data_IF_511896225231
#
_entry.id   IF_511896225231
#
_cell.length_a   1.000
_cell.length_b   1.000
_cell.length_c   1.000
_cell.angle_alpha   90.00
_cell.angle_beta   90.00
_cell.angle_gamma   90.00
#
_symmetry.space_group_name_H-M   'P 1'
#
loop_
_entity.id
_entity.type
_entity.pdbx_description
1 polymer ?
#
# COMPACT_ATOMS: atom_id res chain seq x y z
N UNK A 1 -4.69 -4.17 8.43
CA UNK A 1 -5.82 -3.94 9.33
C UNK A 1 -6.46 -2.20 8.99
N UNK A 2 -7.80 -2.33 8.92
CA UNK A 2 -8.87 -1.40 7.88
C UNK A 2 -9.79 -0.58 9.39
N UNK A 3 -9.27 -0.11 10.62
CA UNK A 3 -9.94 0.04 11.85
C UNK A 3 -10.34 1.52 11.56
N UNK A 4 -11.59 2.02 11.71
CA UNK A 4 -12.08 3.20 11.67
C UNK A 4 -11.98 3.90 12.90
N UNK A 5 -11.57 5.10 12.84
CA UNK A 5 -11.39 6.16 14.11
C UNK A 5 -12.24 6.13 15.48
N UNK A 6 -13.61 5.95 14.99
CA UNK A 6 -14.91 5.08 15.77
C UNK A 6 -14.67 3.98 16.82
N UNK A 7 -14.33 2.97 16.13
CA UNK A 7 -14.01 1.69 16.59
C UNK A 7 -12.67 1.95 17.18
N UNK A 8 -11.56 2.32 16.99
CA UNK A 8 -10.40 2.69 17.78
C UNK A 8 -10.75 3.24 19.29
N UNK A 9 -11.52 4.49 18.73
CA UNK A 9 -11.78 5.17 20.10
C UNK A 9 -12.49 4.75 20.89
N UNK A 10 -13.57 3.69 20.69
CA UNK A 10 -14.39 2.77 21.20
C UNK A 10 -13.45 1.48 22.45
N UNK A 11 -12.46 1.01 21.76
CA UNK A 11 -11.93 0.24 21.84
C UNK A 11 -10.53 0.87 23.21
N UNK A 12 -10.06 2.22 22.81
CA UNK A 12 -9.38 2.84 23.76
C UNK A 12 -9.89 2.90 25.10
N UNK A 13 -11.10 3.16 25.08
CA UNK A 13 -12.34 2.96 26.24
C UNK A 13 -12.75 2.13 26.93
N UNK A 14 -12.80 1.27 26.93
CA UNK A 14 -12.69 -0.49 26.85
C UNK A 14 -11.26 -0.56 27.62
N UNK A 15 -10.27 -0.45 26.71
CA UNK A 15 -9.06 -0.70 27.16
C UNK A 15 -8.95 -0.29 28.87
N UNK A 16 -8.84 0.85 28.43
CA UNK A 16 -8.70 2.29 29.76
C UNK A 16 -9.33 1.69 31.48
N UNK A 17 -11.10 1.48 30.82
CA UNK A 17 -11.49 0.55 32.13
C UNK A 17 -11.08 -0.66 32.47
N UNK A 18 -10.45 -1.27 31.50
CA UNK A 18 -9.50 -2.82 31.80
C UNK A 18 -8.15 -2.81 32.48
N UNK A 19 -7.57 -1.43 31.94
CA UNK A 19 -6.73 -1.09 33.21
C UNK A 19 -7.12 -0.83 34.69
N UNK A 20 -8.00 0.15 34.33
CA UNK A 20 -8.16 0.66 35.77
C UNK A 20 -9.01 -0.71 36.97
N UNK A 21 -9.78 -1.57 36.15
CA UNK A 21 -10.10 -3.01 37.16
C UNK A 21 -8.88 -3.88 37.31
N UNK A 22 -8.03 -3.69 36.24
CA UNK A 22 -6.79 -4.93 36.39
C UNK A 22 -5.94 -4.29 37.52
N UNK A 23 -5.65 -2.83 37.93
CA UNK A 23 -4.69 -1.99 39.01
C UNK A 23 -5.22 -2.79 39.99
N UNK A 24 -6.90 -2.39 40.55
CA UNK A 24 -7.29 -2.28 41.36
C UNK A 24 -7.46 -3.57 42.37
N UNK A 25 -7.41 -5.05 41.37
CA UNK A 25 -7.87 -6.50 41.39
C UNK A 25 -6.16 -6.58 42.29
N UNK A 26 -5.59 -6.22 41.38
CA UNK A 26 -3.85 -6.52 41.99
C UNK A 26 -3.40 -6.15 42.37
N UNK A 27 -3.36 -5.07 42.93
CA UNK A 27 -3.12 -4.02 43.73
C UNK A 27 -1.67 -3.80 43.17
N UNK A 28 -1.29 -3.74 41.76
CA UNK A 28 0.09 -2.88 41.37
C UNK A 28 -0.24 -2.26 39.76
N UNK A 29 0.67 -1.10 39.76
CA UNK A 29 0.29 -0.31 39.10
C UNK A 29 1.11 -0.39 37.30
N UNK A 30 0.31 -0.37 36.12
CA UNK A 30 0.79 -0.72 34.81
C UNK A 30 1.98 0.53 34.29
N UNK A 31 3.12 0.06 34.59
CA UNK A 31 4.21 1.05 34.10
C UNK A 31 4.00 1.39 32.72
N UNK A 32 3.98 0.24 31.73
CA UNK A 32 3.92 0.62 30.21
C UNK A 32 2.82 -0.10 29.38
N UNK A 33 2.39 0.58 28.03
CA UNK A 33 1.26 0.28 27.69
C UNK A 33 2.08 0.19 26.21
N UNK A 34 1.37 -0.96 25.48
CA UNK A 34 1.92 -1.01 23.76
C UNK A 34 0.41 -1.29 23.03
N UNK A 35 0.15 -0.53 22.22
CA UNK A 35 -1.37 -0.46 21.47
C UNK A 35 -1.15 0.05 19.99
N UNK A 36 -1.31 -0.94 19.24
CA UNK A 36 -1.54 -1.04 18.18
C UNK A 36 -2.80 -0.62 17.79
N UNK A 37 -3.05 0.42 17.20
CA UNK A 37 -4.55 0.78 16.69
C UNK A 37 -4.86 0.27 15.31
N UNK A 38 -4.20 -0.44 14.65
CA UNK A 38 -4.97 -0.85 13.40
C UNK A 38 -5.00 0.20 12.18
N UNK A 39 -4.98 1.69 11.98
CA UNK A 39 -5.38 2.38 11.83
C UNK A 39 -5.68 2.22 10.04
N UNK A 40 -6.65 2.16 10.03
CA UNK A 40 -7.40 2.05 8.04
C UNK A 40 -5.71 3.05 7.53
N UNK A 41 -4.75 2.48 6.42
CA UNK A 41 -4.15 3.13 4.88
C UNK A 41 -5.13 3.30 3.74
N UNK A 42 -5.22 4.28 2.96
CA UNK A 42 -5.94 4.26 1.94
C UNK A 42 -4.96 4.24 1.06
N UNK A 43 -5.18 2.80 0.27
CA UNK A 43 -3.92 2.49 -0.81
C UNK A 43 -4.44 3.31 -2.61
N UNK A 44 -5.99 3.59 -2.61
CA UNK A 44 -7.05 3.53 -3.64
C UNK A 44 -7.26 4.88 -3.35
N UNK A 45 -7.45 5.78 -2.57
CA UNK A 45 -7.67 6.86 -2.28
C UNK A 45 -7.00 7.78 -3.38
N UNK A 46 -7.41 8.97 -4.52
CA UNK A 46 -6.44 9.79 -4.53
C UNK A 46 -5.78 11.01 -3.69
N UNK A 47 -6.81 10.99 -2.37
CA UNK A 47 -6.65 12.15 -1.65
C UNK A 47 -6.33 11.79 0.03
N UNK A 48 -5.54 10.47 -0.17
CA UNK A 48 -4.95 9.66 1.04
C UNK A 48 -4.32 9.99 1.97
N UNK A 49 -3.21 11.21 1.58
CA UNK A 49 -2.47 11.73 2.42
C UNK A 49 -3.82 12.80 3.27
N UNK A 50 -4.76 13.60 2.96
CA UNK A 50 -5.38 14.49 4.22
C UNK A 50 -6.70 13.30 4.52
N UNK A 51 -6.96 12.50 3.92
CA UNK A 51 -7.92 11.37 4.96
C UNK A 51 -7.66 10.71 5.93
N UNK A 52 -6.07 10.48 5.51
CA UNK A 52 -5.53 9.31 6.64
C UNK A 52 -4.58 10.44 7.85
N UNK A 53 -4.74 11.80 7.41
CA UNK A 53 -4.49 13.11 8.07
C UNK A 53 -5.44 13.52 9.43
N UNK A 54 -6.55 13.50 8.72
CA UNK A 54 -7.91 13.49 9.23
C UNK A 54 -8.32 12.72 10.36
N UNK A 55 -8.41 11.37 10.09
CA UNK A 55 -7.73 9.75 10.62
C UNK A 55 -7.52 10.67 11.82
N UNK A 56 -5.76 10.38 12.05
CA UNK A 56 -5.22 11.00 12.97
C UNK A 56 -5.34 11.80 13.90
N UNK A 57 -5.74 13.18 13.62
CA UNK A 57 -6.32 13.94 14.39
C UNK A 57 -7.88 13.30 15.09
N UNK A 58 -8.39 13.20 14.32
CA UNK A 58 -9.88 12.27 15.55
C UNK A 58 -9.29 11.68 16.28
N UNK A 59 -8.50 10.51 16.21
CA UNK A 59 -8.37 9.69 17.49
C UNK A 59 -6.67 10.24 18.16
N UNK A 60 -5.91 11.20 18.32
CA UNK A 60 -4.64 11.98 18.75
C UNK A 60 -5.45 12.24 19.79
N UNK A 61 -6.81 13.19 20.33
CA UNK A 61 -6.72 13.32 22.31
C UNK A 61 -7.61 12.03 22.75
N UNK A 62 -7.71 10.78 21.98
CA UNK A 62 -8.32 9.51 22.74
C UNK A 62 -6.88 9.10 23.06
N UNK A 63 -5.84 8.58 22.10
CA UNK A 63 -4.65 7.82 22.31
C UNK A 63 -3.71 9.37 23.35
N UNK A 64 -3.52 10.08 23.90
CA UNK A 64 -3.17 11.13 24.59
C UNK A 64 -4.09 10.94 25.95
N UNK A 65 -5.31 10.70 25.88
CA UNK A 65 -5.58 10.27 27.23
C UNK A 65 -5.63 9.02 27.69
N UNK A 66 -5.23 7.69 26.85
CA UNK A 66 -4.72 6.50 27.16
C UNK A 66 -3.00 6.29 27.94
N UNK A 67 -2.29 7.52 27.18
CA UNK A 67 -0.91 7.96 27.58
C UNK A 67 -0.52 8.56 29.31
N UNK A 68 -2.19 8.87 29.84
CA UNK A 68 -2.34 9.38 31.02
C UNK A 68 -2.08 8.25 32.03
N UNK A 69 -1.91 6.85 31.38
CA UNK A 69 -2.40 5.71 32.96
C UNK A 69 -0.89 5.16 32.35
N UNK A 70 0.21 5.09 31.47
CA UNK A 70 1.23 4.44 31.86
C UNK A 70 1.88 4.93 30.76
N UNK A 71 3.49 5.02 30.64
CA UNK A 71 4.27 5.25 29.19
C UNK A 71 3.55 4.35 28.28
N UNK A 72 3.24 5.50 27.35
CA UNK A 72 2.62 4.11 26.22
C UNK A 72 3.57 4.63 24.86
N UNK A 73 3.51 3.03 24.15
CA UNK A 73 3.91 3.27 22.94
C UNK A 73 3.42 3.09 21.49
N UNK A 74 2.73 3.29 20.81
CA UNK A 74 1.43 3.45 19.62
C UNK A 74 2.41 2.67 18.74
N UNK A 75 2.20 1.39 18.10
CA UNK A 75 2.01 0.68 16.78
C UNK A 75 1.37 1.16 15.52
N UNK A 76 1.83 1.92 14.60
CA UNK A 76 1.69 2.33 13.30
C UNK A 76 2.19 1.99 12.40
N UNK A 77 3.04 0.66 12.50
CA UNK A 77 4.02 0.28 11.06
C UNK A 77 3.32 0.81 9.70
N UNK A 78 2.39 -0.18 9.76
CA UNK A 78 1.91 0.16 7.95
C UNK A 78 1.42 1.51 7.89
N UNK A 79 0.86 2.14 8.37
CA UNK A 79 0.47 3.47 8.40
C UNK A 79 1.45 5.02 8.44
N UNK A 80 2.43 4.58 8.73
CA UNK A 80 3.89 5.43 8.33
C UNK A 80 4.72 5.12 7.42
N UNK A 81 4.84 3.71 6.94
CA UNK A 81 5.71 3.17 6.37
C UNK A 81 5.37 3.12 4.77
N UNK A 82 3.61 2.91 4.47
CA UNK A 82 2.89 2.80 3.28
C UNK A 82 3.19 3.50 2.86
N UNK A 83 3.22 4.88 2.75
CA UNK A 83 3.73 6.24 2.00
C UNK A 83 5.20 6.08 1.53
N UNK A 84 6.19 5.40 2.31
CA UNK A 84 7.91 6.09 2.21
C UNK A 84 7.80 5.18 0.94
N UNK A 85 6.94 3.94 0.15
CA UNK A 85 7.77 3.19 -0.84
C UNK A 85 7.28 3.11 -1.49
N UNK A 86 8.11 3.28 -3.36
CA UNK A 86 7.58 2.97 -4.35
C UNK A 86 7.59 1.58 -5.58
N UNK A 87 7.06 1.36 -6.02
CA UNK A 87 7.03 -0.12 -6.57
C UNK A 87 7.36 0.47 -7.91
N UNK A 88 8.26 0.47 -8.92
CA UNK A 88 8.68 0.40 -10.59
C UNK A 88 8.92 -0.50 -11.02
N UNK A 89 7.98 -0.48 -12.21
CA UNK A 89 8.48 -1.99 -13.29
C UNK A 89 8.17 -1.34 -14.64
N UNK A 90 8.80 -2.08 -15.68
CA UNK A 90 8.44 -1.91 -17.07
C UNK A 90 7.58 -2.34 -17.67
N UNK A 91 7.17 -1.98 -18.70
CA UNK A 91 6.31 -2.81 -19.61
C UNK A 91 6.85 -3.16 -21.16
N UNK A 92 6.89 -4.56 -20.51
CA UNK A 92 7.63 -5.64 -21.51
C UNK A 92 6.96 -5.69 -22.88
N UNK A 93 5.63 -5.60 -22.62
CA UNK A 93 4.58 -5.84 -24.23
C UNK A 93 3.46 -5.67 -24.02
N UNK A 94 2.92 -5.04 -24.69
CA UNK A 94 1.20 -4.58 -25.21
C UNK A 94 0.62 -5.59 -26.33
N UNK A 95 -0.88 -5.65 -25.88
CA UNK A 95 -1.77 -6.12 -26.78
C UNK A 95 -2.49 -5.79 -26.46
N UNK A 96 -3.82 -5.99 -27.62
CA UNK A 96 -4.99 -5.98 -27.90
C UNK A 96 -5.67 -6.84 -28.26
N UNK A 97 -7.04 -7.87 -27.42
CA UNK A 97 -7.55 -8.62 -27.48
C UNK A 97 -8.94 -8.37 -27.56
N UNK A 98 -9.94 -8.70 -28.51
CA UNK A 98 -11.00 -8.38 -28.72
C UNK A 98 -11.25 -6.74 -27.94
N UNK A 99 -10.31 -6.00 -28.28
CA UNK A 99 -10.73 -4.44 -28.12
C UNK A 99 -10.38 -4.40 -26.62
N UNK A 100 -9.96 -4.89 -26.10
CA UNK A 100 -9.08 -4.55 -24.35
C UNK A 100 -8.02 -4.84 -24.84
N UNK A 101 -7.21 -3.47 -23.97
CA UNK A 101 -5.66 -3.34 -24.03
C UNK A 101 -5.61 -3.79 -22.91
N UNK A 102 -4.09 -4.76 -22.87
CA UNK A 102 -3.18 -5.68 -22.06
C UNK A 102 -1.53 -4.83 -21.92
N UNK A 103 -1.45 -4.49 -20.90
CA UNK A 103 0.20 -3.95 -20.70
C UNK A 103 0.68 -5.63 -19.63
N UNK A 104 1.93 -5.95 -20.24
CA UNK A 104 2.52 -6.94 -19.58
C UNK A 104 3.87 -6.43 -18.98
N UNK A 105 4.01 -6.54 -17.67
CA UNK A 105 4.97 -5.71 -16.76
C UNK A 105 6.01 -6.67 -16.50
N UNK A 106 7.60 -6.82 -16.18
CA UNK A 106 8.53 -7.57 -15.48
C UNK A 106 8.42 -8.02 -14.19
N UNK A 107 7.28 -7.15 -13.37
CA UNK A 107 7.20 -7.77 -12.09
C UNK A 107 6.24 -8.77 -12.31
N UNK A 108 4.97 -8.84 -11.12
CA UNK A 108 3.89 -9.25 -10.81
C UNK A 108 3.34 -9.25 -9.42
N UNK A 109 1.89 -9.85 -9.29
CA UNK A 109 1.25 -10.30 -7.89
C UNK A 109 2.61 -11.12 -6.89
N UNK A 110 3.89 -11.34 -7.02
CA UNK A 110 4.50 -11.93 -6.56
C UNK A 110 5.95 -10.86 -5.98
N UNK A 111 5.78 -10.10 -6.51
CA UNK A 111 6.53 -8.70 -5.94
C UNK A 111 5.68 -7.61 -5.33
N UNK A 112 4.21 -7.31 -5.93
CA UNK A 112 3.78 -6.12 -4.95
C UNK A 112 2.39 -6.98 -5.02
N UNK A 113 1.82 -6.48 -3.92
CA UNK A 113 0.29 -6.59 -3.15
C UNK A 113 -0.34 -5.56 -2.51
N UNK A 114 -1.20 -5.00 -3.06
CA UNK A 114 -2.20 -4.15 -1.95
C UNK A 114 -3.09 -4.76 -0.96
N UNK A 115 -2.86 -4.25 0.44
CA UNK A 115 -4.10 -4.78 1.50
C UNK A 115 -5.54 -4.68 1.04
N UNK A 116 -6.19 -5.58 0.88
CA UNK A 116 -7.89 -5.25 0.51
C UNK A 116 -7.62 -5.54 -0.94
N UNK A 117 -6.86 -5.43 -1.52
CA UNK A 117 -6.79 -5.83 -3.56
C UNK A 117 -7.40 -6.77 -3.95
N UNK A 118 -8.22 -6.78 -4.64
CA UNK A 118 -8.84 -8.07 -4.89
C UNK A 118 -8.89 -8.15 -6.62
N UNK A 119 -7.84 -8.82 -7.04
CA UNK A 119 -7.75 -9.13 -8.45
C UNK A 119 -7.61 -7.94 -9.23
N UNK A 120 -6.90 -7.12 -8.63
CA UNK A 120 -5.92 -5.86 -9.85
C UNK A 120 -8.11 -4.83 -10.20
N UNK A 121 -8.90 -4.99 -9.17
CA UNK A 121 -10.20 -4.16 -9.30
C UNK A 121 -9.95 -3.25 -8.51
N UNK A 122 -9.22 -3.20 -7.41
CA UNK A 122 -8.97 -1.60 -6.76
C UNK A 122 -7.82 -0.88 -7.81
N UNK A 123 -7.64 0.21 -7.99
CA UNK A 123 -6.76 0.74 -8.52
C UNK A 123 -5.74 1.76 -7.71
N UNK A 124 -4.94 1.43 -7.36
CA UNK A 124 -3.78 2.44 -6.76
C UNK A 124 -3.33 3.44 -7.19
N UNK A 125 -2.59 4.55 -6.87
CA UNK A 125 -1.86 5.74 -7.64
C UNK A 125 -0.95 4.82 -8.28
N UNK A 126 -1.07 5.37 -9.79
CA UNK A 126 0.38 5.21 -10.44
C UNK A 126 0.80 5.75 -11.13
N UNK A 127 2.26 6.57 -11.24
CA UNK A 127 2.55 7.13 -12.36
C UNK A 127 3.39 6.78 -13.54
N UNK A 128 2.56 7.27 -14.13
CA UNK A 128 3.63 6.71 -15.62
C UNK A 128 4.81 7.31 -16.35
N UNK A 129 5.62 6.65 -16.32
CA UNK A 129 6.91 7.11 -16.66
C UNK A 129 7.04 7.04 -18.32
N UNK A 130 7.34 7.77 -19.05
CA UNK A 130 6.92 7.59 -20.79
C UNK A 130 8.24 7.54 -21.39
N UNK A 131 8.96 6.35 -21.60
CA UNK A 131 10.15 6.48 -22.58
C UNK A 131 9.83 6.62 -23.72
N UNK A 132 11.28 7.89 -24.30
CA UNK A 132 11.42 8.55 -25.41
C UNK A 132 11.77 6.98 -26.73
N UNK A 133 12.12 6.38 -26.39
CA UNK A 133 12.49 5.48 -27.62
C UNK A 133 11.68 4.46 -28.14
N UNK A 134 10.25 4.26 -27.12
CA UNK A 134 9.01 3.81 -27.42
C UNK A 134 8.70 4.12 -28.87
N UNK A 135 7.89 3.41 -29.93
CA UNK A 135 7.61 3.32 -30.77
C UNK A 135 6.26 2.21 -31.45
N UNK A 136 5.47 2.22 -30.53
CA UNK A 136 4.62 0.71 -30.62
C UNK A 136 3.16 2.00 -30.50
N UNK A 137 2.25 1.60 -32.17
CA UNK A 137 1.39 2.19 -32.01
C UNK A 137 0.00 1.67 -31.58
N UNK A 138 0.32 1.00 -30.52
CA UNK A 138 -0.82 0.11 -30.30
C UNK A 138 -1.38 0.68 -28.60
N UNK A 139 -0.44 1.83 -28.16
CA UNK A 139 -0.53 2.44 -27.03
C UNK A 139 -1.00 3.46 -27.38
N UNK A 140 -1.55 4.07 -28.78
CA UNK A 140 -1.79 5.25 -29.17
C UNK A 140 -2.84 5.98 -28.48
N UNK A 141 -2.96 7.31 -28.14
CA UNK A 141 -4.41 8.10 -27.57
C UNK A 141 -4.59 7.11 -26.17
N UNK A 142 -5.31 7.78 -25.53
CA UNK A 142 -5.69 7.18 -23.78
C UNK A 142 -7.34 6.06 -24.16
N UNK A 143 -6.30 5.26 -23.56
CA UNK A 143 -6.70 3.80 -23.47
C UNK A 143 -7.15 3.32 -21.82
N UNK A 144 -7.86 2.63 -22.02
CA UNK A 144 -8.32 1.30 -20.38
C UNK A 144 -7.69 0.34 -20.36
N UNK A 145 -6.16 0.39 -19.76
CA UNK A 145 -5.44 -0.83 -19.55
C UNK A 145 -5.75 -1.82 -18.73
N UNK A 146 -5.58 -3.17 -18.52
CA UNK A 146 -5.12 -4.04 -17.81
C UNK A 146 -3.88 -4.78 -17.45
N UNK A 147 -3.36 -4.34 -16.30
CA UNK A 147 -1.90 -4.17 -16.27
C UNK A 147 -1.64 -6.13 -15.65
N UNK A 148 -0.88 -6.58 -16.41
CA UNK A 148 -0.44 -8.02 -15.81
C UNK A 148 1.27 -7.87 -15.91
N UNK A 149 1.09 -8.96 -14.58
CA UNK A 149 2.65 -9.20 -13.83
C UNK A 149 3.28 -10.14 -15.12
N UNK A 150 3.99 -11.15 -15.20
CA UNK A 150 5.13 -11.60 -15.54
C UNK A 150 4.90 -13.05 -15.49
N UNK A 151 4.00 -13.52 -14.53
CA UNK A 151 3.87 -14.66 -14.19
C UNK A 151 2.65 -15.47 -15.04
N UNK A 152 2.85 -16.84 -15.25
CA UNK A 152 2.24 -17.84 -16.73
C UNK A 152 0.71 -18.07 -15.57
N UNK A 153 -0.20 -17.60 -14.85
CA UNK A 153 -1.24 -17.29 -14.39
C UNK A 153 -2.30 -16.32 -15.12
N UNK A 154 -3.42 -16.37 -15.01
CA UNK A 154 -4.18 -15.42 -14.99
C UNK A 154 -4.55 -14.73 -14.00
N UNK A 155 -4.38 -15.25 -12.62
CA UNK A 155 -4.54 -14.72 -11.55
C UNK A 155 -3.45 -13.01 -11.38
N UNK A 156 -2.42 -13.42 -12.35
CA UNK A 156 -1.58 -12.11 -12.53
C UNK A 156 -1.91 -10.75 -12.62
N UNK A 157 -2.84 -10.12 -11.94
CA UNK A 157 -3.40 -8.98 -12.34
C UNK A 157 -3.27 -7.90 -11.81
N UNK A 158 -2.61 -7.28 -11.72
CA UNK A 158 -2.23 -6.12 -10.53
C UNK A 158 -3.15 -4.98 -10.49
N UNK A 159 -3.24 -4.55 -12.07
CA UNK A 159 -4.75 -3.41 -11.85
C UNK A 159 -5.34 -3.56 -13.33
N UNK A 160 -6.50 -3.65 -13.33
CA UNK A 160 -7.91 -2.97 -14.63
C UNK A 160 -8.54 -2.18 -14.42
N UNK A 161 -8.74 -1.52 -16.11
CA UNK A 161 -9.34 -0.65 -16.53
C UNK A 161 -8.35 0.84 -15.53
N UNK A 162 -7.35 0.56 -15.87
CA UNK A 162 -6.24 1.58 -15.49
C UNK A 162 -6.42 2.80 -16.87
N UNK A 163 -6.31 4.02 -16.62
CA UNK A 163 -6.60 4.91 -17.64
C UNK A 163 -4.99 6.01 -17.93
N UNK A 164 -4.59 5.21 -19.39
CA UNK A 164 -2.95 5.54 -19.53
C UNK A 164 -3.15 6.58 -21.11
N UNK A 165 -2.27 7.78 -21.07
CA UNK A 165 -2.43 8.25 -22.58
C UNK A 165 -1.23 7.72 -23.35
N UNK A 166 -0.73 7.35 -24.49
CA UNK A 166 0.38 6.47 -24.96
C UNK A 166 1.53 5.81 -23.89
N UNK A 167 0.51 4.59 -23.81
CA UNK A 167 1.39 3.13 -22.80
C UNK A 167 1.67 2.91 -23.50
N UNK A 168 3.16 2.54 -23.95
CA UNK A 168 3.91 1.91 -25.09
C UNK A 168 5.19 0.63 -23.86
N UNK A 169 5.66 -0.20 -24.65
CA UNK A 169 6.73 -0.67 -24.04
C UNK A 169 7.96 -0.43 -23.90
N UNK A 170 8.66 -0.43 -22.70
CA UNK A 170 9.43 0.33 -21.96
C UNK A 170 9.34 1.35 -21.31
N UNK A 171 7.79 1.76 -21.40
CA UNK A 171 7.49 2.50 -20.60
C UNK A 171 7.53 2.16 -19.10
N UNK A 172 7.99 3.20 -17.87
CA UNK A 172 7.94 2.59 -16.75
C UNK A 172 6.44 3.11 -15.67
N UNK A 173 5.83 2.50 -15.13
CA UNK A 173 4.52 2.27 -14.08
C UNK A 173 5.47 2.15 -12.87
N UNK A 174 5.19 3.93 -11.77
CA UNK A 174 5.34 3.67 -10.60
C UNK A 174 4.32 3.40 -9.67
N UNK A 175 4.44 2.43 -9.00
CA UNK A 175 3.11 2.06 -8.16
C UNK A 175 3.60 3.07 -7.20
N UNK A 176 2.71 3.68 -6.25
CA UNK A 176 2.62 4.40 -4.57
C UNK A 176 2.29 3.27 -3.61
N UNK A 177 3.03 4.14 -2.54
CA UNK A 177 1.86 3.63 -1.19
C UNK A 177 2.49 1.87 -0.83
N UNK A 178 3.81 1.69 -1.54
CA UNK A 178 4.44 0.28 -1.47
C UNK A 178 5.24 0.03 -0.49
N UNK A 179 5.36 0.64 0.71
CA UNK A 179 6.46 0.92 1.47
C UNK A 179 5.99 -0.12 2.85
N UNK A 180 4.93 -0.36 2.84
CA UNK A 180 4.62 -2.19 3.87
C UNK A 180 3.80 -2.51 3.71
N UNK A 181 4.52 -4.02 3.83
CA UNK A 181 4.25 -5.46 3.16
C UNK A 181 4.00 -5.60 2.31
N UNK A 182 3.89 -4.87 1.55
CA UNK A 182 3.44 -4.79 0.17
C UNK A 182 4.11 -5.57 -0.68
N UNK A 183 5.30 -6.08 -1.03
CA UNK A 183 6.69 -7.02 -1.10
C UNK A 183 6.22 -8.14 -0.17
N UNK A 184 6.50 -8.22 0.50
CA UNK A 184 6.17 -9.34 2.18
C UNK A 184 5.03 -10.81 1.47
N UNK A 185 3.70 -9.93 1.44
CA UNK A 185 2.52 -10.20 1.26
C UNK A 185 2.35 -10.74 -0.22
N UNK A 186 3.22 -10.26 -1.21
CA UNK A 186 3.32 -11.36 -2.68
C UNK A 186 3.40 -12.61 -2.30
N UNK A 187 3.19 -13.44 -3.32
CA UNK A 187 3.40 -14.40 -3.43
C UNK A 187 4.53 -15.13 -4.03
N UNK A 188 5.44 -14.26 -3.41
CA UNK A 188 7.03 -15.10 -3.45
C UNK A 188 6.96 -16.15 -3.52
N UNK A 189 8.35 -16.17 -4.42
CA UNK A 189 9.10 -17.82 -4.68
C UNK A 189 7.57 -18.55 -5.92
N UNK A 190 7.03 -18.34 -5.94
CA UNK A 190 6.08 -18.74 -7.47
C UNK A 190 6.86 -18.79 -8.46
N UNK A 191 7.00 -19.85 -8.92
CA UNK A 191 7.80 -19.86 -10.39
C UNK A 191 9.66 -19.86 -10.31
N UNK A 192 9.70 -19.68 -9.21
CA UNK A 192 11.61 -19.28 -8.80
C UNK A 192 11.92 -17.82 -9.57
N UNK A 193 10.94 -16.77 -9.14
CA UNK A 193 10.76 -15.63 -9.77
C UNK A 193 11.67 -14.84 -8.32
N UNK A 194 12.93 -14.08 -9.24
CA UNK A 194 13.49 -13.03 -8.29
C UNK A 194 12.43 -12.42 -7.44
N UNK A 195 12.96 -11.58 -6.35
CA UNK A 195 12.08 -10.35 -5.35
C UNK A 195 12.78 -9.22 -6.08
N UNK A 196 11.88 -8.19 -5.59
CA UNK A 196 12.34 -6.77 -6.20
C UNK A 196 13.78 -6.39 -6.15
N UNK A 197 14.67 -5.54 -6.70
CA UNK A 197 15.73 -5.32 -5.93
C UNK A 197 15.29 -4.00 -5.46
N UNK A 198 15.78 -3.70 -4.13
CA UNK A 198 15.48 -2.94 -3.18
C UNK A 198 16.76 -1.66 -2.95
N UNK A 199 16.64 -0.46 -3.11
CA UNK A 199 16.55 0.83 -2.96
C UNK A 199 16.52 1.53 -1.84
N UNK A 200 17.34 2.41 -1.43
CA UNK A 200 16.76 3.50 -0.54
C UNK A 200 17.10 4.47 -0.73
N UNK A 201 16.25 5.10 -1.27
CA UNK A 201 16.73 7.14 -1.22
C UNK A 201 17.09 7.67 -0.17
N UNK A 202 17.88 8.35 0.06
CA UNK A 202 18.84 9.03 1.02
C UNK A 202 18.21 10.17 1.20
N UNK A 203 18.75 11.00 2.16
CA UNK A 203 18.16 12.69 2.74
C UNK A 203 18.93 13.53 1.20
N UNK A 204 19.75 13.38 0.51
CA UNK A 204 20.76 14.06 -0.73
C UNK A 204 19.69 13.29 -1.89
N UNK A 205 18.75 12.71 -1.79
CA UNK A 205 18.10 11.75 -3.41
C UNK A 205 19.35 11.47 -3.71
N UNK A 206 20.01 10.32 -3.07
CA UNK A 206 20.95 9.75 -3.78
C UNK A 206 20.40 8.05 -3.77
N UNK A 207 20.45 7.03 -4.68
CA UNK A 207 20.25 5.86 -4.37
C UNK A 207 20.97 4.93 -3.93
N UNK A 208 20.96 3.94 -2.89
CA UNK A 208 21.97 3.57 -2.32
C UNK A 208 21.52 1.97 -2.14
#
# INVERSE_FOLDING_TARGET
QKRRPSAIMKEIDKFMAYIDRVEADANFNIERIEYGTGLAVDYFSKDALNEETARIKEIAPKIKELSKKADLTVEMGRFFSAPCGYYVTEVMDTKVNDGLHYAIVDGGIHQLKYDGQTQGMQIPEITHIKNSQSCDEVGSGTNKWTLCGSLCTTADVIARSVEFTDLNCKDLLVFHRTGAYSMDEGISLLLSRDMPSIYILDKANQLN
#
